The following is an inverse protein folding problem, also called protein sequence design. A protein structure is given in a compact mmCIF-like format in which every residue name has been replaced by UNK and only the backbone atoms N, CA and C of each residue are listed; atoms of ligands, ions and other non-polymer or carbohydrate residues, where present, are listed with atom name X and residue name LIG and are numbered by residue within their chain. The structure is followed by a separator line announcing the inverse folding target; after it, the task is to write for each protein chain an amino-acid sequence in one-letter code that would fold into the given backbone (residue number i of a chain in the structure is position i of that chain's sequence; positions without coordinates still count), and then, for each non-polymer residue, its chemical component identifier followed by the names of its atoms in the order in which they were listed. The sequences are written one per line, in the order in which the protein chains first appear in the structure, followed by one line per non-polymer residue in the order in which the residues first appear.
data_IF_923449202206
#
_entry.id   IF_923449202206
#
_cell.length_a   1.000
_cell.length_b   1.000
_cell.length_c   1.000
_cell.angle_alpha   90.00
_cell.angle_beta   90.00
_cell.angle_gamma   90.00
#
_symmetry.space_group_name_H-M   'P 1'
#
loop_
_entity.id
_entity.type
_entity.pdbx_description
1 polymer ?
#
# COMPACT_ATOMS: atom_id res chain seq x y z
N UNK A 1 10.99 -3.24 16.12
CA UNK A 1 10.79 -2.90 14.75
C UNK A 1 9.38 -3.20 14.20
N UNK A 2 8.56 -2.02 13.58
CA UNK A 2 7.59 -2.42 13.64
C UNK A 2 7.42 -3.02 12.34
N UNK A 3 6.80 -4.05 12.90
CA UNK A 3 6.02 -5.16 12.04
C UNK A 3 4.68 -5.43 11.83
N UNK A 4 4.08 -5.08 10.98
CA UNK A 4 2.32 -5.07 11.15
C UNK A 4 1.76 -5.88 10.15
N UNK A 5 1.05 -6.53 10.63
CA UNK A 5 -0.14 -7.30 10.10
C UNK A 5 -1.76 -7.41 9.88
N UNK A 6 -2.30 -6.93 8.74
CA UNK A 6 -3.92 -6.77 9.19
C UNK A 6 -4.42 -7.58 8.08
N UNK A 7 -5.31 -8.53 7.98
CA UNK A 7 -6.11 -9.46 7.74
C UNK A 7 -7.65 -8.86 7.82
N UNK A 8 -8.17 -9.07 6.66
CA UNK A 8 -9.41 -8.23 6.05
C UNK A 8 -10.48 -9.39 5.67
N UNK A 9 -11.63 -9.80 5.53
CA UNK A 9 -12.90 -10.60 4.71
C UNK A 9 -13.21 -9.48 4.21
N UNK A 10 -13.50 -9.47 2.91
CA UNK A 10 -14.36 -8.61 1.75
C UNK A 10 -15.31 -9.35 1.17
N UNK A 11 -16.34 -8.77 0.40
CA UNK A 11 -17.31 -9.70 -0.29
C UNK A 11 -16.90 -9.61 -1.82
N UNK A 12 -15.78 -8.90 -2.19
CA UNK A 12 -15.26 -8.89 -3.55
C UNK A 12 -14.30 -10.29 -3.77
N UNK A 13 -14.59 -10.36 -5.11
CA UNK A 13 -14.14 -11.08 -5.87
C UNK A 13 -12.25 -11.05 -5.72
N UNK A 14 -11.47 -11.71 -5.85
CA UNK A 14 -9.67 -11.55 -5.40
C UNK A 14 -9.46 -10.63 -6.53
N UNK A 15 -9.85 -11.02 -7.71
CA UNK A 15 -9.26 -10.14 -8.99
C UNK A 15 -9.37 -8.68 -9.37
N UNK A 16 -10.83 -8.48 -8.23
CA UNK A 16 -11.23 -7.25 -8.49
C UNK A 16 -10.55 -6.61 -6.96
N UNK A 17 -10.30 -6.64 -6.43
CA UNK A 17 -9.22 -6.46 -4.95
C UNK A 17 -7.58 -6.07 -4.84
N UNK A 18 -7.62 -7.50 -6.17
CA UNK A 18 -6.01 -7.12 -6.93
C UNK A 18 -5.90 -5.36 -7.65
N UNK A 19 -6.80 -5.71 -8.80
CA UNK A 19 -6.67 -4.44 -9.68
C UNK A 19 -7.24 -3.22 -8.76
N UNK A 20 -8.00 -3.06 -7.34
CA UNK A 20 -7.82 -1.88 -6.68
C UNK A 20 -6.26 -1.38 -6.39
N UNK A 21 -6.28 -2.44 -5.62
CA UNK A 21 -4.56 -2.40 -5.14
C UNK A 21 -3.53 -1.92 -6.15
N UNK A 22 -3.62 -2.36 -6.96
CA UNK A 22 -2.56 -2.11 -8.34
C UNK A 22 -2.99 -1.12 -9.21
N UNK A 23 -4.13 0.04 -8.36
CA UNK A 23 -4.51 1.12 -9.31
C UNK A 23 -3.55 1.74 -8.65
N UNK A 24 -2.65 2.17 -8.51
CA UNK A 24 -1.45 3.07 -7.92
C UNK A 24 -1.90 4.62 -8.09
N UNK A 25 -2.09 5.29 -9.37
CA UNK A 25 -2.62 6.28 -9.57
C UNK A 25 -3.65 6.86 -8.99
N UNK A 26 -4.83 5.57 -8.11
CA UNK A 26 -5.98 6.12 -8.02
C UNK A 26 -5.81 6.58 -6.50
N UNK A 27 -4.60 6.18 -5.72
CA UNK A 27 -4.36 6.37 -4.80
C UNK A 27 -4.77 7.71 -3.70
N UNK A 28 -4.52 8.87 -4.65
CA UNK A 28 -4.56 10.13 -3.81
C UNK A 28 -6.34 10.58 -3.86
N UNK A 29 -6.94 9.93 -4.75
CA UNK A 29 -8.67 10.42 -4.63
C UNK A 29 -9.15 9.19 -3.52
N UNK A 30 -8.78 8.82 -2.69
CA UNK A 30 -9.24 7.57 -2.12
C UNK A 30 -8.70 7.40 -0.74
N UNK A 31 -7.13 7.86 -0.03
CA UNK A 31 -6.56 7.24 0.41
C UNK A 31 -6.28 8.71 1.47
N UNK A 32 -6.44 8.62 2.69
CA UNK A 32 -6.13 9.09 3.69
C UNK A 32 -4.44 9.44 3.55
N UNK A 33 -4.12 10.89 3.67
CA UNK A 33 -2.65 10.74 3.92
C UNK A 33 -1.67 11.08 2.63
N UNK A 34 -2.25 10.06 1.82
CA UNK A 34 -1.74 10.51 0.33
C UNK A 34 -1.79 11.55 -0.72
N UNK A 35 -1.07 12.72 -0.88
CA UNK A 35 -1.25 13.82 -1.42
C UNK A 35 -1.32 13.68 -3.08
N UNK A 36 -0.19 12.86 -3.40
CA UNK A 36 0.21 12.98 -4.98
C UNK A 36 1.17 11.38 -4.85
N UNK A 37 0.78 11.00 -6.06
CA UNK A 37 1.61 10.06 -6.90
C UNK A 37 1.90 9.81 -8.07
N UNK A 38 2.95 10.03 -8.54
CA UNK A 38 3.62 9.62 -9.69
C UNK A 38 4.41 8.35 -10.39
N UNK A 39 4.01 7.72 -11.10
CA UNK A 39 4.30 6.49 -11.66
C UNK A 39 5.12 5.81 -12.93
N UNK A 40 6.45 5.53 -12.91
CA UNK A 40 7.28 5.48 -13.67
C UNK A 40 7.16 3.73 -14.11
N UNK A 41 6.97 3.48 -15.18
CA UNK A 41 7.13 2.03 -15.69
C UNK A 41 8.83 1.82 -15.40
N UNK A 42 9.23 0.64 -15.19
CA UNK A 42 10.47 0.36 -15.59
C UNK A 42 10.48 -0.28 -17.16
N UNK A 43 11.17 0.33 -18.04
CA UNK A 43 11.12 -0.45 -19.04
C UNK A 43 11.90 -1.33 -19.53
N UNK A 44 12.83 -1.41 -18.82
CA UNK A 44 13.54 -2.63 -18.61
C UNK A 44 13.06 -3.98 -17.99
N UNK A 45 12.51 -3.88 -17.69
CA UNK A 45 11.77 -4.93 -16.81
C UNK A 45 10.32 -5.54 -17.16
N UNK A 46 10.13 -6.57 -16.68
CA UNK A 46 8.42 -6.82 -17.33
C UNK A 46 7.78 -6.06 -17.02
N UNK A 47 6.42 -6.08 -17.31
CA UNK A 47 5.33 -5.18 -17.26
C UNK A 47 4.67 -4.98 -16.39
N UNK A 48 5.25 -5.53 -15.38
CA UNK A 48 4.45 -5.65 -13.91
C UNK A 48 5.20 -5.06 -12.36
N UNK A 49 6.24 -4.55 -13.47
CA UNK A 49 7.07 -4.19 -12.25
C UNK A 49 6.97 -2.09 -12.23
N UNK A 50 6.75 -1.27 -11.51
CA UNK A 50 6.26 0.00 -11.92
C UNK A 50 7.56 0.63 -10.17
N UNK A 51 8.08 2.30 -10.94
CA UNK A 51 8.16 2.90 -9.87
C UNK A 51 7.47 3.81 -9.38
N UNK A 52 6.59 3.95 -8.21
CA UNK A 52 5.85 4.26 -7.29
C UNK A 52 6.23 5.77 -6.48
N UNK A 53 6.10 7.17 -6.81
CA UNK A 53 6.55 7.96 -5.63
C UNK A 53 5.14 8.40 -5.23
N UNK A 54 5.54 8.61 -3.77
CA UNK A 54 3.80 8.46 -3.21
C UNK A 54 4.50 9.96 -2.23
N UNK A 55 3.60 10.93 -2.11
CA UNK A 55 3.69 11.81 -1.37
C UNK A 55 2.55 11.45 -0.09
N UNK A 56 2.79 11.56 1.36
CA UNK A 56 2.20 11.56 2.52
C UNK A 56 2.66 12.13 3.36
N UNK A 57 1.22 12.86 4.13
CA UNK A 57 1.55 13.66 4.86
C UNK A 57 0.79 13.25 6.36
N UNK A 58 1.27 13.73 7.61
CA UNK A 58 0.84 13.31 8.49
C UNK A 58 0.84 14.70 9.47
N UNK A 59 -0.37 15.09 9.45
CA UNK A 59 -0.28 16.88 10.23
C UNK A 59 0.97 17.85 9.60
N UNK A 60 2.17 18.49 9.99
CA UNK A 60 2.73 18.98 9.35
C UNK A 60 4.06 18.57 8.97
N UNK A 61 4.15 17.16 8.77
CA UNK A 61 4.96 16.66 8.08
C UNK A 61 4.42 15.94 7.13
N UNK A 62 5.18 16.27 5.56
CA UNK A 62 5.42 15.83 4.57
C UNK A 62 6.44 15.17 3.91
N UNK A 63 6.15 13.92 3.17
CA UNK A 63 7.39 13.28 3.15
C UNK A 63 7.33 12.55 1.60
N UNK A 64 7.85 12.50 1.29
CA UNK A 64 7.85 11.39 -0.34
C UNK A 64 9.05 10.82 -0.44
N UNK A 65 8.70 9.27 -1.40
CA UNK A 65 9.25 8.32 -1.13
C UNK A 65 9.24 7.39 -2.18
N UNK A 66 10.31 7.11 -3.23
CA UNK A 66 9.92 5.96 -4.03
C UNK A 66 9.74 4.67 -3.99
N UNK A 67 8.66 3.47 -4.40
CA UNK A 67 8.77 1.96 -3.96
C UNK A 67 8.99 1.56 -4.89
N UNK A 68 9.63 0.50 -5.38
CA UNK A 68 9.79 -0.50 -6.49
C UNK A 68 8.43 -1.10 -6.23
N UNK A 69 7.41 -1.50 -6.99
CA UNK A 69 6.26 -2.19 -7.15
C UNK A 69 6.04 -2.95 -8.21
N UNK A 70 6.22 -4.70 -7.41
CA UNK A 70 5.71 -5.72 -8.21
C UNK A 70 4.09 -6.29 -7.89
N UNK A 71 3.75 -6.08 -8.95
CA UNK A 71 2.55 -6.66 -9.11
C UNK A 71 2.31 -8.51 -10.14
N UNK A 72 2.13 -9.84 -8.77
CA UNK A 72 2.41 -10.76 -9.55
C UNK A 72 -0.38 -11.59 -9.50
N UNK A 73 -0.18 -11.23 -10.78
CA UNK A 73 -1.30 -11.44 -10.78
C UNK A 73 -1.76 -13.05 -10.64
N UNK A 74 -1.21 -14.02 -11.01
CA UNK A 74 -0.99 -15.48 -11.32
C UNK A 74 -0.59 -15.86 -9.36
N UNK A 75 -0.06 -15.50 -8.92
CA UNK A 75 0.14 -15.35 -7.33
C UNK A 75 -0.61 -14.51 -6.46
N UNK A 76 -1.56 -14.03 -7.11
CA UNK A 76 -2.36 -12.59 -6.20
C UNK A 76 -1.64 -11.60 -5.42
N UNK A 77 -0.40 -11.53 -5.35
CA UNK A 77 0.62 -10.62 -4.56
C UNK A 77 0.76 -9.12 -4.86
N UNK A 78 1.13 -8.27 -4.76
CA UNK A 78 1.58 -7.14 -4.96
C UNK A 78 2.97 -6.56 -3.46
N UNK A 79 3.73 -6.74 -3.75
CA UNK A 79 5.10 -6.53 -3.27
C UNK A 79 5.34 -4.77 -3.64
N UNK A 80 5.49 -4.04 -2.47
CA UNK A 80 6.40 -2.64 -2.65
C UNK A 80 7.61 -2.48 -1.57
N UNK A 81 8.80 -2.40 -2.35
CA UNK A 81 9.94 -2.12 -1.62
C UNK A 81 10.55 -0.10 -1.94
N UNK A 82 10.76 0.64 -0.75
CA UNK A 82 10.93 1.28 -0.67
C UNK A 82 12.46 2.02 -1.39
N UNK A 83 12.71 2.36 -2.30
CA UNK A 83 13.99 2.92 -2.69
C UNK A 83 15.03 3.66 -2.35
N UNK A 84 13.92 4.86 -1.73
CA UNK A 84 14.62 6.40 -0.88
C UNK A 84 13.06 6.80 -0.24
N UNK A 85 14.14 8.06 0.31
CA UNK A 85 13.25 8.53 1.40
C UNK A 85 13.32 8.13 2.92
N UNK A 86 12.53 8.54 3.80
CA UNK A 86 12.56 8.66 5.39
C UNK A 86 13.32 6.98 6.10
N UNK A 87 13.04 6.27 4.75
CA UNK A 87 13.27 4.64 5.72
C UNK A 87 14.71 4.30 5.28
N UNK A 88 15.06 3.41 6.54
CA UNK A 88 15.80 2.87 6.12
C UNK A 88 15.42 1.76 5.48
N UNK A 89 13.99 1.08 5.73
CA UNK A 89 14.01 0.05 4.74
C UNK A 89 11.89 0.39 4.98
N UNK A 90 11.44 0.05 3.90
CA UNK A 90 9.78 -0.48 4.07
C UNK A 90 9.35 -1.17 3.33
N UNK A 91 8.98 -2.40 3.76
CA UNK A 91 8.56 -3.48 2.68
C UNK A 91 6.91 -3.97 3.25
N UNK A 92 6.27 -3.81 2.30
CA UNK A 92 4.99 -4.29 2.16
C UNK A 92 4.51 -5.52 1.03
N UNK A 93 3.75 -6.00 1.25
CA UNK A 93 3.23 -7.45 0.45
C UNK A 93 2.01 -7.16 1.03
N UNK A 94 1.00 -7.50 0.15
CA UNK A 94 -0.04 -7.67 0.00
C UNK A 94 -0.70 -9.01 -0.49
N UNK A 95 -1.38 -9.76 -0.31
CA UNK A 95 -2.00 -10.96 -0.67
C UNK A 95 -3.37 -11.33 -0.70
N UNK A 96 -4.04 -11.94 -1.55
CA UNK A 96 -5.82 -11.86 -1.94
C UNK A 96 -6.03 -12.93 -2.23
N UNK A 97 -6.66 -13.99 -1.13
CA UNK A 97 -6.91 -15.14 -1.34
C UNK A 97 -8.47 -14.89 -1.08
N UNK A 98 -8.72 -15.67 -2.56
CA UNK A 98 -10.17 -16.57 -3.15
C UNK A 98 -10.75 -17.18 -1.15
N UNK A 99 -11.82 -16.48 -1.12
CA UNK A 99 -12.77 -17.30 -0.09
C UNK A 99 -14.11 -17.58 0.03
N UNK A 100 -14.50 -18.36 -0.20
CA UNK A 100 -15.59 -18.08 -1.17
C UNK A 100 -16.11 -17.27 -1.98
N UNK A 101 -17.11 -16.72 -2.16
CA UNK A 101 -17.08 -15.92 -3.11
C UNK A 101 -16.35 -14.37 -3.02
N UNK A 102 -16.12 -14.28 -2.04
CA UNK A 102 -15.59 -13.05 -1.71
C UNK A 102 -13.46 -13.26 -1.37
N UNK A 103 -12.97 -12.21 -0.48
CA UNK A 103 -11.85 -12.41 -0.24
C UNK A 103 -10.84 -12.52 1.10
N UNK A 104 -10.04 -13.02 1.05
CA UNK A 104 -9.11 -12.60 2.62
C UNK A 104 -8.25 -11.52 2.08
N UNK A 105 -7.79 -10.46 2.30
CA UNK A 105 -6.73 -9.62 2.19
C UNK A 105 -6.05 -9.93 3.17
N UNK A 106 -4.97 -9.78 2.90
CA UNK A 106 -3.51 -9.79 4.11
C UNK A 106 -2.45 -8.88 3.35
N UNK A 107 -2.29 -8.20 4.35
CA UNK A 107 -1.61 -6.78 4.29
C UNK A 107 -0.08 -7.16 5.15
N UNK A 108 0.93 -7.37 4.74
CA UNK A 108 1.97 -7.11 5.77
C UNK A 108 2.66 -5.94 5.65
N UNK A 109 3.10 -5.46 6.56
CA UNK A 109 3.68 -4.01 6.30
C UNK A 109 5.49 -4.12 7.54
N UNK A 110 6.59 -4.25 6.97
CA UNK A 110 7.69 -3.90 8.16
C UNK A 110 8.67 -2.63 7.43
N UNK A 111 8.94 -1.97 8.85
CA UNK A 111 9.72 -0.79 8.03
C UNK A 111 10.36 0.11 9.42
N UNK A 112 11.24 0.82 8.57
CA UNK A 112 12.02 2.07 9.79
C UNK A 112 11.95 2.83 9.50
N UNK A 113 12.37 3.55 10.42
CA UNK A 113 12.48 5.53 9.85
C UNK A 113 13.52 5.66 10.36
N UNK A 114 15.11 6.58 9.34
CA UNK A 114 16.03 6.34 9.36
C UNK A 114 16.42 7.31 10.62
N UNK A 115 15.95 8.41 10.77
CA UNK A 115 16.40 9.38 11.61
C UNK A 115 15.64 9.31 13.03
N UNK A 116 16.56 8.77 13.91
CA UNK A 116 15.63 8.26 15.26
C UNK A 116 14.44 9.45 15.69
N UNK A 117 15.04 10.37 15.60
CA UNK A 117 14.14 11.55 16.33
C UNK A 117 12.64 11.88 15.79
N UNK A 118 12.70 11.20 14.68
CA UNK A 118 11.52 11.37 13.69
C UNK A 118 11.00 10.02 13.78
N UNK A 119 11.41 8.85 13.65
CA UNK A 119 11.03 7.57 14.38
C UNK A 119 10.23 7.50 15.26
N UNK A 120 10.53 8.16 16.28
CA UNK A 120 9.96 8.30 17.69
C UNK A 120 8.41 8.39 17.89
N UNK A 121 8.48 10.10 16.62
CA UNK A 121 6.99 10.32 16.66
C UNK A 121 6.61 9.62 15.21
N UNK A 122 7.10 9.87 14.09
CA UNK A 122 6.34 8.96 13.11
C UNK A 122 6.22 7.54 13.10
N UNK A 123 6.61 6.61 13.54
CA UNK A 123 6.10 5.49 13.48
C UNK A 123 5.59 5.10 13.92
N UNK A 124 5.04 5.64 15.32
CA UNK A 124 3.42 5.02 15.58
C UNK A 124 2.20 5.66 14.93
N UNK A 125 2.59 7.08 13.96
CA UNK A 125 1.29 7.62 13.70
C UNK A 125 1.58 6.71 12.43
N UNK A 126 2.38 6.37 11.55
CA UNK A 126 2.64 5.24 10.63
C UNK A 126 1.75 4.28 11.04
N UNK A 127 1.92 3.49 12.14
CA UNK A 127 1.72 2.08 12.44
C UNK A 127 0.11 2.39 12.60
N UNK A 128 -0.29 3.30 13.30
CA UNK A 128 -1.77 3.82 13.44
C UNK A 128 -2.84 4.06 12.25
N UNK A 129 -1.91 4.48 11.24
CA UNK A 129 -2.66 5.06 9.52
C UNK A 129 -3.13 3.45 9.01
N UNK A 130 -1.99 2.64 8.93
CA UNK A 130 -2.61 1.51 8.48
C UNK A 130 -3.74 0.98 8.44
N UNK A 131 -4.22 0.46 9.62
CA UNK A 131 -5.59 0.51 9.56
C UNK A 131 -7.00 0.96 9.08
N UNK A 132 -6.40 2.23 8.76
CA UNK A 132 -7.09 3.45 8.28
C UNK A 132 -6.76 3.04 6.80
N UNK A 133 -5.89 3.16 6.49
CA UNK A 133 -5.53 2.77 4.70
C UNK A 133 -6.53 1.41 4.39
N UNK A 134 -6.33 0.53 5.30
CA UNK A 134 -7.08 -0.53 4.77
C UNK A 134 -8.36 -0.56 4.77
N UNK A 135 -9.00 0.65 6.16
CA UNK A 135 -10.44 0.73 5.79
C UNK A 135 -11.09 1.26 4.64
N UNK A 136 -10.01 2.16 4.26
CA UNK A 136 -10.32 3.25 2.78
C UNK A 136 -10.23 1.88 1.44
N UNK A 137 -9.66 1.68 1.98
CA UNK A 137 -9.33 0.85 0.39
C UNK A 137 -11.00 -0.42 0.82
N UNK A 138 -11.23 -1.07 1.59
CA UNK A 138 -12.32 -1.63 1.71
C UNK A 138 -13.78 -0.87 1.14
N UNK A 139 -13.65 0.28 2.17
CA UNK A 139 -15.04 1.57 1.42
C UNK A 139 -14.54 2.03 -0.24
N UNK A 140 -13.84 1.99 -0.81
CA UNK A 140 -13.44 2.37 -2.17
C UNK A 140 -13.40 0.97 -2.83
N UNK A 141 -13.39 0.03 -2.58
CA UNK A 141 -14.27 -1.42 -3.12
C UNK A 141 -15.86 -1.72 -3.22
N UNK A 142 -15.77 -1.11 -1.77
CA UNK A 142 -17.65 -1.52 -1.67
C UNK A 142 -18.06 -0.04 -2.67
N UNK A 143 -17.79 0.83 -2.96
CA UNK A 143 -18.35 1.86 -3.86
C UNK A 143 -17.63 1.78 -5.43
N UNK A 144 -16.60 0.91 -5.90
CA UNK A 144 -16.80 0.88 -6.97
C UNK A 144 -17.37 -0.20 -7.08
N UNK A 145 -17.60 -1.26 -6.46
CA UNK A 145 -17.60 -2.79 -6.92
C UNK A 145 -18.88 -3.56 -6.04
N UNK A 146 -19.54 -2.69 -5.24
CA UNK A 146 -20.32 -2.98 -4.17
C UNK A 146 -21.66 -2.46 -4.97
N UNK A 147 -23.41 -2.83 -4.74
CA UNK A 147 -24.50 -2.80 -5.06
C UNK A 147 -24.72 -1.49 -4.86
#
# INVERSE_FOLDING_TARGET
MPDLFIERHVPHLADRMFDLVNDLAGYPRFLPNVSDMEIKRDDGARGDVVFARMTIQFGPVKQAYTSKVEANRADRTITAKAVDGPFSYLDSKWTFEPEGEGTRIRFDVDFKISNPLIAAVAEPAFANKQEQIMDAFVEEADRRYGD
#
